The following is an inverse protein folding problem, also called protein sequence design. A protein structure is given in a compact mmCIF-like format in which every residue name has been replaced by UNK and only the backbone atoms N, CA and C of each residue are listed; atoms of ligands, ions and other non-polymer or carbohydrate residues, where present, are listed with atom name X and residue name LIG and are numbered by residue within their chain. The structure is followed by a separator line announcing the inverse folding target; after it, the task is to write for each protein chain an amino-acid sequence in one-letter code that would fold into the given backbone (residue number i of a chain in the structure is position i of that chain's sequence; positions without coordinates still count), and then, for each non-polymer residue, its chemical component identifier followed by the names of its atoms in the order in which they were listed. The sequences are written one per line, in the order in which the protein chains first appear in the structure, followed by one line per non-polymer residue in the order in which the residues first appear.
data_IF_422716227408
#
_entry.id   IF_422716227408
#
_cell.length_a   1.000
_cell.length_b   1.000
_cell.length_c   1.000
_cell.angle_alpha   90.00
_cell.angle_beta   90.00
_cell.angle_gamma   90.00
#
_symmetry.space_group_name_H-M   'P 1'
#
loop_
_entity.id
_entity.type
_entity.pdbx_description
1 polymer ?
#
# COMPACT_ATOMS: atom_id res chain seq x y z
N UNK A 1 5.71 12.48 -6.09
CA UNK A 1 7.09 10.93 -5.50
C UNK A 1 6.82 11.08 -4.52
N UNK A 2 6.89 12.14 -3.46
CA UNK A 2 6.53 12.27 -1.65
C UNK A 2 5.49 11.07 -1.03
N UNK A 3 4.18 10.59 -2.34
CA UNK A 3 3.02 10.06 -1.95
C UNK A 3 3.91 8.58 -1.97
N UNK A 4 4.74 8.00 -2.61
CA UNK A 4 4.34 6.62 -2.90
C UNK A 4 4.91 5.70 -1.51
N UNK A 5 5.36 6.20 -0.39
CA UNK A 5 5.23 5.47 0.55
C UNK A 5 5.09 6.54 1.59
N UNK A 6 3.85 6.25 2.11
CA UNK A 6 2.99 7.10 3.27
C UNK A 6 3.69 6.53 4.93
N UNK A 7 3.79 5.28 4.61
CA UNK A 7 4.24 4.56 6.10
C UNK A 7 5.54 4.47 6.58
N UNK A 8 7.07 4.99 5.30
CA UNK A 8 7.91 5.65 5.90
C UNK A 8 7.84 6.82 6.35
N UNK A 9 7.16 7.74 6.34
CA UNK A 9 6.82 9.03 6.88
C UNK A 9 6.65 8.35 8.72
N UNK A 10 5.90 7.94 8.97
CA UNK A 10 5.79 7.32 10.45
C UNK A 10 6.92 6.32 10.83
N UNK A 11 7.28 5.19 10.28
CA UNK A 11 8.17 4.27 10.87
C UNK A 11 9.53 4.57 10.44
N UNK A 12 10.31 5.42 9.56
CA UNK A 12 11.45 5.94 9.36
C UNK A 12 12.09 7.15 10.67
N UNK A 13 10.84 8.03 10.95
CA UNK A 13 11.60 8.90 12.55
C UNK A 13 11.39 7.98 13.30
N UNK A 14 10.30 7.51 13.60
CA UNK A 14 10.66 6.18 14.77
C UNK A 14 12.45 5.60 14.83
N UNK A 15 12.88 5.14 13.53
CA UNK A 15 13.67 4.52 13.44
C UNK A 15 15.22 5.28 14.24
N UNK A 16 15.07 6.55 12.97
CA UNK A 16 16.35 7.69 13.58
C UNK A 16 15.99 7.98 14.91
N UNK A 17 14.57 8.27 15.76
CA UNK A 17 14.69 8.40 17.13
C UNK A 17 15.46 7.92 17.81
N UNK A 18 14.98 6.02 17.56
CA UNK A 18 15.35 4.82 18.56
C UNK A 18 17.39 5.12 18.27
N UNK A 19 17.58 5.46 16.84
CA UNK A 19 19.36 5.81 16.17
C UNK A 19 20.00 6.97 17.45
N UNK A 20 19.04 7.96 16.55
CA UNK A 20 19.84 9.21 17.78
C UNK A 20 19.94 8.77 19.30
N UNK A 21 19.04 8.37 19.93
CA UNK A 21 18.80 7.89 21.27
C UNK A 21 19.91 6.67 21.58
N UNK A 22 20.27 5.90 20.97
CA UNK A 22 21.40 4.83 20.69
C UNK A 22 22.65 5.56 21.31
N UNK A 23 22.99 6.42 19.71
CA UNK A 23 24.34 6.68 19.21
C UNK A 23 24.44 7.76 19.84
N UNK A 24 23.55 9.04 20.13
CA UNK A 24 24.46 9.99 20.83
C UNK A 24 24.49 9.87 22.20
N UNK A 25 25.43 10.55 23.11
CA UNK A 25 25.75 11.19 24.16
C UNK A 25 24.63 12.07 24.86
N UNK A 26 23.51 11.69 25.83
CA UNK A 26 22.43 12.81 26.47
C UNK A 26 22.85 14.38 26.36
N UNK A 27 24.29 14.39 26.91
CA UNK A 27 24.97 15.70 27.18
C UNK A 27 25.06 16.48 26.00
N UNK A 28 25.44 16.04 24.73
CA UNK A 28 25.18 16.82 23.27
C UNK A 28 24.00 17.23 23.21
N UNK A 29 23.81 18.66 23.63
CA UNK A 29 22.71 19.08 23.37
C UNK A 29 22.76 19.97 22.06
N UNK A 30 23.79 20.18 21.81
CA UNK A 30 23.90 20.73 20.38
C UNK A 30 23.58 20.21 19.09
N UNK A 31 23.78 19.30 19.28
CA UNK A 31 23.42 17.74 18.26
C UNK A 31 22.00 17.46 18.04
N UNK A 32 21.28 17.08 20.06
CA UNK A 32 19.87 17.00 20.02
C UNK A 32 18.83 18.34 18.95
N UNK A 33 19.54 19.39 18.96
CA UNK A 33 18.92 20.59 18.73
C UNK A 33 18.99 20.64 17.21
N UNK A 34 20.17 20.32 16.59
CA UNK A 34 20.83 20.47 15.20
C UNK A 34 19.59 19.52 14.58
N UNK A 35 19.51 17.97 14.87
CA UNK A 35 18.43 16.88 14.59
C UNK A 35 17.28 17.57 15.01
N UNK A 36 16.53 18.15 16.06
CA UNK A 36 15.43 18.35 16.40
C UNK A 36 14.97 19.72 15.68
N UNK A 37 15.79 20.58 14.91
CA UNK A 37 15.56 21.85 13.94
C UNK A 37 15.44 21.54 12.83
N UNK A 38 16.54 20.42 12.48
CA UNK A 38 16.26 19.72 11.12
C UNK A 38 14.69 18.67 10.85
N UNK A 39 14.34 18.18 11.78
CA UNK A 39 13.45 17.82 11.68
C UNK A 39 12.11 18.03 11.66
N UNK A 40 12.03 19.52 12.68
CA UNK A 40 11.23 20.55 12.49
C UNK A 40 10.81 21.09 11.23
N UNK A 41 12.13 21.47 10.34
CA UNK A 41 12.19 21.93 9.08
C UNK A 41 11.33 21.64 8.24
N UNK A 42 11.96 20.22 8.27
CA UNK A 42 11.83 19.36 6.87
C UNK A 42 9.61 18.99 7.48
N UNK A 43 9.61 18.69 8.57
CA UNK A 43 8.05 18.29 9.15
C UNK A 43 7.32 19.86 8.79
N UNK A 44 7.74 21.09 8.40
CA UNK A 44 6.78 22.40 8.42
C UNK A 44 6.06 22.41 7.65
N UNK A 45 6.73 22.10 6.22
CA UNK A 45 5.92 22.46 4.84
C UNK A 45 4.97 20.79 4.52
N UNK A 46 5.34 19.60 4.94
CA UNK A 46 4.03 18.87 5.22
C UNK A 46 3.31 19.04 6.09
N UNK A 47 2.82 19.90 7.07
CA UNK A 47 1.58 20.24 7.70
C UNK A 47 0.46 20.67 7.07
N UNK A 48 0.68 21.56 6.11
CA UNK A 48 -0.69 21.89 5.36
C UNK A 48 -1.44 21.10 4.45
N UNK A 49 -0.23 19.85 4.69
CA UNK A 49 -0.82 18.82 3.52
C UNK A 49 -1.25 17.99 4.13
N UNK A 50 -1.10 17.37 5.37
CA UNK A 50 -1.46 16.51 6.71
C UNK A 50 -2.92 17.24 6.66
N UNK A 51 -3.12 18.73 7.45
CA UNK A 51 -4.02 19.24 7.45
C UNK A 51 -5.26 18.98 6.27
N UNK A 52 -4.91 19.13 5.44
CA UNK A 52 -5.72 19.14 4.10
C UNK A 52 -6.49 17.64 4.06
N UNK A 53 -5.55 16.66 4.34
CA UNK A 53 -5.59 14.86 4.28
C UNK A 53 -6.92 15.36 5.13
N UNK A 54 -6.57 14.83 6.50
CA UNK A 54 -7.31 14.86 7.41
C UNK A 54 -8.79 15.92 7.14
N UNK A 55 -9.14 16.90 6.74
CA UNK A 55 -10.34 17.64 6.65
C UNK A 55 -11.02 17.00 5.79
N UNK A 56 -10.64 16.72 4.26
CA UNK A 56 -11.56 15.91 3.35
C UNK A 56 -11.63 14.22 3.89
N UNK A 57 -10.49 13.60 4.77
CA UNK A 57 -10.81 12.48 5.19
C UNK A 57 -12.58 12.78 6.36
N UNK A 58 -12.28 13.46 7.60
CA UNK A 58 -13.46 13.61 7.91
C UNK A 58 -14.26 14.15 7.17
N UNK A 59 -14.59 14.50 6.45
CA UNK A 59 -15.84 15.35 5.41
C UNK A 59 -16.45 13.99 5.13
N UNK A 60 -15.77 13.37 4.74
CA UNK A 60 -16.17 11.80 3.79
C UNK A 60 -16.26 11.08 4.71
N UNK A 61 -15.63 11.08 6.02
CA UNK A 61 -15.99 9.54 7.16
C UNK A 61 -15.06 8.66 6.42
N UNK A 62 -14.23 8.74 6.11
CA UNK A 62 -13.27 8.32 5.06
C UNK A 62 -12.31 7.39 7.05
N UNK A 63 -12.79 6.71 7.57
CA UNK A 63 -12.24 6.23 8.18
C UNK A 63 -11.67 4.52 8.23
N UNK A 64 -10.27 4.25 9.10
CA UNK A 64 -10.48 2.94 9.04
C UNK A 64 -10.51 2.30 10.06
N UNK A 65 -11.05 1.14 10.27
CA UNK A 65 -11.59 0.14 11.48
C UNK A 65 -10.59 -0.46 11.77
N UNK A 66 -10.01 -0.60 13.39
CA UNK A 66 -9.16 -1.20 14.07
C UNK A 66 -8.95 -2.67 12.99
N UNK A 67 -10.22 -3.34 13.16
CA UNK A 67 -10.08 -4.34 12.12
C UNK A 67 -9.65 -4.94 11.22
N UNK A 68 -9.59 -3.65 10.15
CA UNK A 68 -9.10 -3.50 8.97
C UNK A 68 -7.73 -3.46 8.94
N UNK A 69 -7.00 -2.72 9.97
CA UNK A 69 -5.89 -2.26 10.18
C UNK A 69 -5.12 -3.71 11.13
N UNK A 70 -6.03 -4.99 11.70
CA UNK A 70 -5.39 -6.27 12.40
C UNK A 70 -5.41 -7.50 11.26
N UNK A 71 -6.39 -6.92 9.92
CA UNK A 71 -6.19 -8.15 8.79
C UNK A 71 -5.14 -7.68 8.14
N UNK A 72 -4.42 -6.68 8.06
CA UNK A 72 -3.25 -6.58 7.31
C UNK A 72 -1.70 -6.63 8.15
N UNK A 73 -2.14 -6.80 9.26
CA UNK A 73 -0.87 -6.90 10.73
C UNK A 73 -0.07 -8.16 10.40
N UNK A 74 0.99 -8.11 10.42
CA UNK A 74 1.68 -9.73 11.03
C UNK A 74 1.44 -10.43 12.21
N UNK A 75 2.03 -11.27 11.79
CA UNK A 75 1.86 -12.21 12.88
C UNK A 75 2.70 -13.40 13.63
N UNK A 76 3.08 -13.72 14.70
CA UNK A 76 4.16 -15.24 14.61
C UNK A 76 5.01 -15.44 13.61
N UNK A 77 3.62 -16.53 13.06
CA UNK A 77 4.32 -16.89 11.79
C UNK A 77 4.67 -16.34 10.36
N UNK A 78 4.85 -15.34 10.25
CA UNK A 78 4.86 -14.54 9.52
C UNK A 78 6.57 -14.31 9.39
N UNK A 79 7.18 -14.12 10.39
CA UNK A 79 8.48 -14.67 9.92
C UNK A 79 9.25 -15.98 9.39
N UNK A 80 8.37 -17.00 9.26
CA UNK A 80 8.74 -18.34 8.69
C UNK A 80 7.75 -17.67 7.08
N UNK A 81 6.68 -16.78 6.90
CA UNK A 81 5.75 -16.60 6.23
C UNK A 81 6.47 -16.31 4.76
N UNK A 82 6.52 -17.14 3.81
CA UNK A 82 6.48 -16.40 2.52
C UNK A 82 5.54 -15.73 1.51
N UNK A 83 5.20 -15.53 0.10
CA UNK A 83 4.09 -15.16 -0.46
C UNK A 83 4.31 -16.22 -1.36
N UNK A 84 2.73 -16.97 -1.91
CA UNK A 84 2.28 -17.51 -2.88
C UNK A 84 3.30 -17.42 -4.25
N UNK A 85 3.86 -16.37 -4.79
CA UNK A 85 4.51 -16.26 -5.44
C UNK A 85 5.70 -16.42 -5.69
N UNK A 86 6.74 -16.77 -4.41
CA UNK A 86 7.89 -17.07 -3.96
C UNK A 86 8.11 -18.46 -4.51
N UNK A 87 9.24 -18.76 -5.58
CA UNK A 87 9.05 -20.02 -5.87
C UNK A 87 9.68 -21.18 -5.26
N UNK A 88 11.12 -20.71 -4.13
CA UNK A 88 12.15 -21.60 -3.34
C UNK A 88 11.12 -21.38 -2.08
N UNK A 89 11.90 -22.25 -1.17
CA UNK A 89 10.57 -23.14 0.23
C UNK A 89 9.03 -23.17 0.22
N UNK A 90 8.50 -22.92 -1.11
CA UNK A 90 6.62 -22.86 -1.39
C UNK A 90 6.08 -23.97 -0.76
N UNK A 91 7.26 -25.32 -1.10
CA UNK A 91 6.57 -26.78 -0.16
C UNK A 91 7.23 -27.00 1.42
N UNK A 92 7.94 -26.05 1.90
CA UNK A 92 8.74 -25.83 3.29
C UNK A 92 7.77 -25.30 4.46
N UNK A 93 7.62 -24.07 3.78
CA UNK A 93 7.32 -22.70 4.15
C UNK A 93 5.93 -22.46 4.62
N UNK A 94 5.56 -21.58 5.81
CA UNK A 94 3.44 -21.69 5.43
C UNK A 94 3.61 -20.38 4.72
N UNK A 95 2.28 -20.28 3.46
CA UNK A 95 2.34 -19.51 2.54
C UNK A 95 1.33 -18.26 3.86
N UNK A 96 1.89 -17.28 3.81
CA UNK A 96 1.37 -16.23 4.37
C UNK A 96 0.54 -14.90 3.64
N UNK A 97 -0.03 -14.00 4.08
CA UNK A 97 -0.75 -13.10 3.00
C UNK A 97 0.33 -12.36 2.39
N UNK A 98 0.05 -11.71 1.68
CA UNK A 98 1.26 -11.49 0.76
C UNK A 98 1.97 -10.08 1.55
N UNK A 99 0.86 -8.92 2.14
CA UNK A 99 1.90 -8.22 2.90
C UNK A 99 2.10 -8.45 4.32
N UNK A 100 2.11 -9.76 4.59
CA UNK A 100 2.28 -10.18 6.17
C UNK A 100 3.64 -11.52 6.07
N UNK A 101 4.26 -11.26 4.77
CA UNK A 101 5.19 -12.48 4.40
C UNK A 101 6.61 -11.69 4.43
N UNK A 102 6.82 -11.86 5.96
CA UNK A 102 7.93 -11.38 6.73
C UNK A 102 9.73 -12.50 6.09
N UNK A 103 9.67 -13.60 5.65
CA UNK A 103 10.72 -14.45 5.66
C UNK A 103 11.58 -13.24 4.96
N UNK A 104 12.69 -13.46 5.94
CA UNK A 104 14.12 -12.43 5.67
C UNK A 104 14.86 -13.52 4.57
N UNK A 105 14.86 -14.99 4.65
CA UNK A 105 15.61 -15.77 4.08
C UNK A 105 16.93 -16.63 5.02
N UNK A 106 17.48 -17.24 4.43
CA UNK A 106 17.88 -18.20 5.22
C UNK A 106 19.60 -17.67 5.08
N UNK A 107 19.67 -17.22 3.54
CA UNK A 107 21.17 -16.43 3.71
C UNK A 107 21.73 -14.87 4.20
N UNK A 108 20.34 -14.30 4.12
CA UNK A 108 20.34 -12.63 5.34
C UNK A 108 20.54 -13.41 6.76
N UNK A 109 20.22 -14.45 7.33
CA UNK A 109 19.68 -14.54 8.85
C UNK A 109 20.75 -15.26 9.14
N UNK A 110 21.67 -15.75 8.39
CA UNK A 110 23.05 -16.95 7.91
C UNK A 110 24.33 -15.66 8.36
N UNK A 111 23.87 -14.81 7.36
CA UNK A 111 25.35 -13.53 7.37
C UNK A 111 25.02 -12.55 8.59
N UNK A 112 23.54 -12.29 9.05
CA UNK A 112 23.37 -11.58 9.99
C UNK A 112 23.75 -12.09 11.05
N UNK A 113 23.74 -12.77 11.91
CA UNK A 113 24.28 -14.01 12.76
C UNK A 113 25.43 -14.04 12.87
N UNK A 114 26.35 -14.11 11.75
CA UNK A 114 28.18 -14.48 11.51
C UNK A 114 27.72 -12.30 12.07
N UNK A 115 27.57 -11.71 11.42
CA UNK A 115 27.78 -10.50 11.35
C UNK A 115 27.44 -10.04 13.13
N UNK A 116 26.44 -10.30 13.65
CA UNK A 116 26.13 -10.11 15.38
C UNK A 116 27.71 -10.29 15.56
N UNK A 117 27.88 -11.74 15.71
CA UNK A 117 29.07 -12.09 16.09
C UNK A 117 30.66 -11.62 16.04
N UNK A 118 30.60 -11.03 14.92
CA UNK A 118 32.21 -10.23 14.45
C UNK A 118 32.15 -8.77 14.38
N UNK A 119 31.09 -8.24 13.61
CA UNK A 119 30.47 -7.43 13.21
C UNK A 119 30.76 -5.93 14.65
N UNK A 120 30.74 -4.84 14.18
CA UNK A 120 30.58 -4.10 15.11
C UNK A 120 29.72 -3.89 16.32
N UNK A 121 29.81 -4.73 17.25
CA UNK A 121 28.72 -5.14 18.47
C UNK A 121 27.78 -3.55 18.58
N UNK A 122 28.64 -2.56 18.68
CA UNK A 122 27.46 -1.40 19.17
C UNK A 122 26.07 -1.11 18.47
N UNK A 123 26.90 -1.32 16.98
CA UNK A 123 25.84 -1.08 15.41
C UNK A 123 24.92 -2.15 15.23
N UNK A 124 26.10 -3.20 15.22
CA UNK A 124 25.01 -4.51 15.36
C UNK A 124 23.94 -4.78 15.98
N UNK A 125 24.20 -4.45 17.39
CA UNK A 125 23.29 -4.88 18.55
C UNK A 125 22.00 -4.15 18.25
N UNK A 126 22.35 -2.39 17.97
CA UNK A 126 21.25 -0.95 17.45
C UNK A 126 20.48 -1.61 16.23
N UNK A 127 20.98 -2.42 15.45
CA UNK A 127 19.80 -2.93 13.92
C UNK A 127 19.75 -4.00 14.37
N UNK A 128 19.56 -4.63 15.09
CA UNK A 128 18.80 -5.85 15.74
C UNK A 128 18.03 -5.88 16.62
N UNK A 129 18.24 -4.84 17.77
CA UNK A 129 17.09 -4.31 18.41
C UNK A 129 16.03 -3.13 17.69
N UNK A 130 16.76 -2.67 17.09
CA UNK A 130 15.81 -1.64 15.71
C UNK A 130 14.53 -2.68 15.17
N UNK A 131 15.35 -4.21 14.31
CA UNK A 131 14.47 -4.97 13.79
C UNK A 131 13.65 -5.32 14.33
N UNK A 132 13.91 -6.12 15.76
CA UNK A 132 12.89 -6.24 16.71
C UNK A 132 12.02 -5.33 17.15
N UNK A 133 12.20 -4.16 17.32
CA UNK A 133 11.19 -3.11 17.29
C UNK A 133 10.51 -2.64 16.35
N UNK A 134 11.12 -2.81 15.20
CA UNK A 134 10.17 -2.86 13.54
C UNK A 134 9.20 -4.01 13.30
N UNK A 135 9.36 -4.97 14.16
CA UNK A 135 8.31 -6.03 14.45
C UNK A 135 7.82 -6.10 14.71
N UNK A 136 7.79 -6.19 16.33
CA UNK A 136 6.89 -5.98 16.90
C UNK A 136 6.09 -4.26 16.44
N UNK A 137 5.98 -3.74 15.89
CA UNK A 137 5.12 -2.74 15.20
C UNK A 137 4.48 -3.53 14.20
N UNK A 138 5.01 -4.34 13.27
CA UNK A 138 4.47 -5.05 12.34
C UNK A 138 3.45 -6.11 12.68
N UNK A 139 3.32 -6.42 14.19
CA UNK A 139 2.23 -7.05 14.73
C UNK A 139 1.08 -6.34 15.18
N UNK A 140 0.77 -5.11 15.03
CA UNK A 140 -0.43 -4.83 14.49
C UNK A 140 -1.25 -4.28 16.07
N UNK A 141 -1.99 -3.99 16.42
CA UNK A 141 -3.20 -3.28 16.95
C UNK A 141 -3.54 -4.06 18.02
N UNK A 142 -3.26 -5.14 17.98
CA UNK A 142 -3.36 -6.36 18.84
C UNK A 142 -2.05 -6.63 20.08
N UNK A 143 -1.01 -5.74 19.85
CA UNK A 143 0.25 -6.07 20.53
C UNK A 143 0.77 -4.58 20.48
N UNK A 144 1.20 -4.08 21.98
CA UNK A 144 1.32 -2.41 23.17
C UNK A 144 1.99 -1.74 21.78
N UNK A 145 3.29 -2.20 21.07
CA UNK A 145 4.03 -0.89 20.52
C UNK A 145 3.28 -0.14 19.90
N UNK A 146 2.50 -0.97 18.87
CA UNK A 146 1.55 -0.35 17.63
C UNK A 146 0.36 0.35 18.29
N UNK A 147 -0.11 -0.65 19.44
CA UNK A 147 -1.51 0.04 19.74
C UNK A 147 -0.82 1.94 20.51
N UNK A 148 0.05 2.13 20.83
CA UNK A 148 1.15 3.29 21.01
C UNK A 148 0.80 4.21 20.00
N UNK A 149 1.48 3.95 18.96
CA UNK A 149 1.34 4.35 18.07
C UNK A 149 0.20 4.97 17.26
N UNK A 150 -1.20 4.27 17.19
CA UNK A 150 -2.38 4.26 16.95
C UNK A 150 -2.99 5.28 17.67
N UNK A 151 -2.62 5.95 18.95
CA UNK A 151 -3.27 7.00 19.79
C UNK A 151 -2.73 8.29 19.11
N UNK A 152 -1.52 8.30 18.24
CA UNK A 152 -0.97 9.39 17.77
C UNK A 152 -2.00 10.04 16.41
N UNK A 153 -1.87 11.66 16.16
CA UNK A 153 -2.68 11.91 15.26
C UNK A 153 -1.93 11.75 13.56
N UNK A 154 -2.75 11.21 12.95
CA UNK A 154 -2.77 10.36 11.83
C UNK A 154 -2.34 9.84 10.88
N UNK A 155 -1.64 8.30 12.77
CA UNK A 155 -1.20 7.08 12.63
C UNK A 155 -2.29 6.10 11.93
N UNK A 156 -3.86 6.38 12.15
CA UNK A 156 -4.59 5.45 11.90
C UNK A 156 -5.59 5.26 10.00
N UNK A 157 -4.38 6.26 10.13
CA UNK A 157 -3.67 6.30 8.35
C UNK A 157 -2.94 5.59 7.52
N UNK A 158 -2.14 4.67 8.63
CA UNK A 158 -1.50 3.27 8.11
C UNK A 158 -2.43 2.31 7.99
N UNK A 159 -2.38 1.89 7.23
CA UNK A 159 -3.58 0.87 6.73
C UNK A 159 -2.90 -0.58 7.18
N UNK A 160 -1.27 -0.79 7.06
CA UNK A 160 -0.83 -1.98 7.00
C UNK A 160 0.33 -2.40 7.53
N UNK A 161 0.11 -2.46 8.77
CA UNK A 161 1.24 -2.72 10.51
C UNK A 161 2.38 -3.31 9.69
N UNK A 162 2.64 -4.44 8.84
CA UNK A 162 3.23 -5.60 8.51
C UNK A 162 4.47 -4.61 7.45
N UNK A 163 4.21 -3.68 7.15
CA UNK A 163 5.29 -2.96 6.56
C UNK A 163 6.05 -2.49 7.17
N UNK A 164 5.94 -2.38 8.35
CA UNK A 164 6.89 -1.44 9.61
C UNK A 164 7.98 -2.70 9.48
N UNK A 165 8.30 -3.92 9.05
CA UNK A 165 9.09 -4.69 8.15
C UNK A 165 10.37 -4.72 7.57
N UNK A 166 9.91 -3.77 6.16
CA UNK A 166 10.54 -3.12 5.87
C UNK A 166 11.93 -2.64 6.39
N UNK A 167 12.03 -1.63 7.13
CA UNK A 167 13.10 -1.28 8.41
C UNK A 167 13.45 -2.28 9.12
N UNK A 168 12.82 -3.38 8.84
CA UNK A 168 13.08 -4.46 9.81
C UNK A 168 14.62 -5.20 9.25
N UNK A 169 14.08 -6.04 8.19
CA UNK A 169 14.91 -5.87 6.70
C UNK A 169 15.90 -5.13 6.74
N UNK A 170 15.97 -3.61 6.68
CA UNK A 170 17.37 -2.89 6.48
C UNK A 170 18.11 -2.77 7.62
N UNK A 171 17.22 -3.13 8.70
CA UNK A 171 18.22 -3.36 10.16
C UNK A 171 19.43 -5.09 9.62
N UNK A 172 18.10 -6.24 9.68
CA UNK A 172 18.96 -7.05 9.35
C UNK A 172 19.72 -6.91 8.29
N UNK A 173 19.95 -6.68 6.47
CA UNK A 173 20.73 -6.26 5.74
C UNK A 173 22.06 -5.49 6.39
N UNK A 174 22.05 -4.67 7.41
CA UNK A 174 23.04 -4.43 7.63
C UNK A 174 23.76 -5.42 8.60
N UNK A 175 22.97 -5.60 9.16
CA UNK A 175 23.86 -7.08 10.15
C UNK A 175 24.26 -8.20 9.49
N UNK A 176 24.04 -8.60 8.24
CA UNK A 176 24.63 -9.63 7.05
C UNK A 176 25.37 -8.78 6.18
N UNK A 177 25.78 -7.29 5.99
CA UNK A 177 26.46 -6.49 5.49
C UNK A 177 27.65 -6.98 6.27
N UNK A 178 27.99 -6.99 7.86
CA UNK A 178 29.23 -7.11 9.14
C UNK A 178 29.36 -8.57 8.50
N UNK A 179 28.95 -9.70 8.44
CA UNK A 179 28.91 -10.79 8.10
C UNK A 179 29.58 -11.13 6.85
N UNK A 180 29.00 -10.45 6.14
CA UNK A 180 29.37 -10.88 4.88
C UNK A 180 31.34 -10.12 4.29
N UNK A 181 31.06 -8.91 5.08
CA UNK A 181 32.67 -7.85 5.23
C UNK A 181 33.56 -8.85 5.89
N UNK A 182 33.41 -9.83 6.86
CA UNK A 182 34.49 -10.68 7.62
C UNK A 182 34.64 -11.46 6.83
N UNK A 183 33.95 -12.09 6.02
CA UNK A 183 33.95 -13.71 5.01
C UNK A 183 35.22 -12.93 3.93
N UNK A 184 34.55 -11.57 3.59
CA UNK A 184 34.95 -11.40 2.28
C UNK A 184 36.95 -11.02 2.79
N UNK A 185 37.06 -10.40 4.28
CA UNK A 185 38.33 -10.34 4.28
C UNK A 185 39.17 -11.72 4.98
N UNK A 186 38.75 -12.95 4.49
CA UNK A 186 39.60 -14.12 4.79
C UNK A 186 39.19 -14.83 3.36
N UNK A 187 40.70 -14.99 2.78
CA UNK A 187 40.99 -15.75 1.42
C UNK A 187 40.86 -16.47 0.80
N UNK A 188 40.20 -17.73 1.41
CA UNK A 188 39.34 -18.44 0.97
C UNK A 188 37.93 -18.37 1.12
N UNK A 189 37.62 -17.99 2.49
CA UNK A 189 36.45 -17.33 2.86
C UNK A 189 35.63 -16.69 2.23
N UNK A 190 36.04 -15.77 1.32
CA UNK A 190 35.51 -14.88 0.21
C UNK A 190 34.41 -15.57 -0.80
N UNK A 191 34.95 -16.74 -1.14
CA UNK A 191 34.39 -17.34 -2.27
C UNK A 191 32.81 -18.15 -1.51
N UNK A 192 32.49 -18.20 0.01
CA UNK A 192 31.41 -18.52 0.21
C UNK A 192 30.47 -17.52 0.03
N UNK A 193 30.86 -16.23 -0.37
CA UNK A 193 29.89 -15.01 -0.72
C UNK A 193 29.25 -14.92 -1.98
N UNK A 194 29.67 -16.29 -2.90
CA UNK A 194 29.06 -16.64 -4.42
C UNK A 194 27.97 -17.38 -3.80
N UNK A 195 27.93 -18.49 -3.54
CA UNK A 195 26.07 -19.22 -3.27
C UNK A 195 25.78 -18.79 -2.04
N UNK A 196 26.07 -17.79 -1.23
CA UNK A 196 24.96 -17.17 -0.45
C UNK A 196 24.44 -15.96 -1.39
N UNK A 197 24.86 -15.38 -2.12
CA UNK A 197 24.40 -14.16 -3.00
C UNK A 197 23.56 -14.68 -3.62
N UNK A 198 23.53 -15.97 -4.64
CA UNK A 198 22.86 -16.80 -5.24
C UNK A 198 21.53 -17.20 -4.57
N UNK A 199 22.06 -17.31 -3.36
CA UNK A 199 20.62 -17.82 -1.99
C UNK A 199 20.18 -16.77 -2.09
N UNK A 200 20.14 -15.36 -1.87
CA UNK A 200 19.68 -14.13 -1.44
C UNK A 200 18.61 -13.90 -2.82
N UNK A 201 19.25 -14.41 -4.08
CA UNK A 201 18.27 -13.89 -5.23
C UNK A 201 17.47 -14.87 -5.39
N UNK A 202 17.85 -16.08 -5.17
CA UNK A 202 16.86 -17.16 -5.33
C UNK A 202 15.87 -17.36 -3.78
N UNK A 203 16.17 -16.58 -3.19
CA UNK A 203 14.57 -16.60 -1.87
C UNK A 203 14.22 -15.05 -2.19
N UNK A 204 14.61 -14.32 -2.42
CA UNK A 204 14.01 -12.94 -3.65
C UNK A 204 13.13 -13.27 -4.93
N UNK A 205 13.17 -14.11 -5.27
CA UNK A 205 12.82 -14.51 -6.79
C UNK A 205 11.22 -14.83 -6.56
N UNK A 206 10.35 -13.97 -7.18
CA UNK A 206 9.00 -14.04 -7.24
C UNK A 206 8.49 -14.13 -8.68
N UNK A 207 7.28 -14.86 -8.68
CA UNK A 207 7.10 -15.04 -10.25
C UNK A 207 5.01 -14.13 -9.81
N UNK A 208 5.12 -13.21 -10.89
CA UNK A 208 3.99 -12.21 -11.18
C UNK A 208 3.68 -12.70 -12.40
N UNK A 209 1.97 -12.47 -12.71
CA UNK A 209 2.10 -11.81 -13.69
C UNK A 209 2.41 -10.48 -14.29
N UNK A 210 2.92 -10.05 -15.32
CA UNK A 210 2.87 -8.39 -15.85
C UNK A 210 1.53 -8.06 -16.23
N UNK A 211 0.77 -7.30 -15.16
CA UNK A 211 -0.16 -6.83 -15.53
C UNK A 211 0.27 -5.74 -16.92
N UNK A 212 -0.88 -6.55 -17.89
CA UNK A 212 -1.21 -5.33 -18.86
C UNK A 212 -1.54 -3.96 -18.27
N UNK A 213 -1.31 -2.81 -18.81
CA UNK A 213 -2.30 -1.59 -18.74
C UNK A 213 -3.30 -1.92 -19.19
N UNK A 214 -4.82 -1.48 -18.34
CA UNK A 214 -6.15 -1.23 -19.38
C UNK A 214 -6.15 -0.71 -20.28
N UNK A 215 -6.42 -0.76 -21.23
CA UNK A 215 -7.05 -0.75 -22.46
C UNK A 215 -7.79 1.10 -22.36
N UNK A 216 -7.06 2.26 -22.95
CA UNK A 216 -7.91 3.36 -22.72
C UNK A 216 -9.76 2.87 -23.61
N UNK A 217 -10.24 3.72 -22.79
CA UNK A 217 -11.52 3.96 -23.84
C UNK A 217 -11.28 4.30 -25.43
N UNK A 218 -11.81 3.87 -26.41
CA UNK A 218 -11.52 4.26 -27.42
C UNK A 218 -12.48 5.09 -28.20
N UNK A 219 -12.47 6.04 -26.92
CA UNK A 219 -14.13 7.20 -27.57
C UNK A 219 -13.25 8.94 -26.59
N UNK A 220 -13.09 9.78 -27.54
CA UNK A 220 -13.78 10.78 -26.54
C UNK A 220 -14.37 11.63 -25.80
N UNK A 221 -14.09 11.22 -24.19
CA UNK A 221 -15.49 12.13 -23.60
C UNK A 221 -14.98 13.47 -23.42
N UNK A 222 -15.94 13.87 -22.82
CA UNK A 222 -15.90 15.62 -22.67
C UNK A 222 -14.60 15.69 -21.52
N UNK A 223 -13.98 16.79 -21.32
CA UNK A 223 -12.88 16.47 -20.22
C UNK A 223 -13.56 16.67 -19.18
N UNK A 224 -13.12 16.19 -17.96
CA UNK A 224 -13.66 16.23 -16.52
C UNK A 224 -14.88 15.83 -16.28
N UNK A 225 -15.72 15.27 -17.35
CA UNK A 225 -16.80 14.54 -17.43
C UNK A 225 -16.78 13.44 -16.23
N UNK A 226 -17.94 12.91 -15.95
CA UNK A 226 -18.25 12.12 -14.77
C UNK A 226 -18.79 11.10 -15.34
N UNK A 227 -18.05 10.02 -14.89
CA UNK A 227 -17.94 8.17 -15.46
C UNK A 227 -18.43 7.39 -14.88
N UNK A 228 -19.31 6.86 -14.84
CA UNK A 228 -19.52 5.68 -13.73
C UNK A 228 -19.14 4.07 -14.98
N UNK A 229 -17.72 3.46 -14.47
CA UNK A 229 -17.41 2.21 -15.41
C UNK A 229 -18.09 1.62 -15.22
N UNK A 230 -18.53 0.25 -15.40
CA UNK A 230 -18.95 -0.93 -15.11
C UNK A 230 -18.62 -1.91 -16.04
N UNK A 231 -18.41 -3.56 -14.81
CA UNK A 231 -19.00 -3.77 -13.90
C UNK A 231 -18.13 -2.78 -12.52
N UNK A 232 -18.85 -2.46 -11.35
CA UNK A 232 -18.47 -1.86 -10.26
C UNK A 232 -17.85 -3.18 -9.62
N UNK A 233 -16.49 -3.21 -9.30
CA UNK A 233 -15.84 -4.36 -8.74
C UNK A 233 -15.66 -4.09 -7.09
N UNK A 234 -15.79 -4.62 -6.13
CA UNK A 234 -15.23 -5.19 -5.03
C UNK A 234 -13.58 -5.22 -4.50
N UNK A 235 -13.05 -5.31 -5.53
CA UNK A 235 -11.45 -5.89 -5.50
C UNK A 235 -11.07 -4.43 -5.64
N UNK A 236 -9.85 -4.74 -5.94
CA UNK A 236 -8.54 -3.96 -6.99
C UNK A 236 -8.76 -3.55 -8.04
N UNK A 237 -9.85 -4.47 -8.81
CA UNK A 237 -10.17 -3.80 -10.41
C UNK A 237 -11.10 -2.78 -10.99
N UNK A 238 -11.31 -1.76 -9.81
CA UNK A 238 -11.71 -0.60 -10.12
C UNK A 238 -10.54 0.51 -10.08
N UNK A 239 -9.24 0.01 -10.34
CA UNK A 239 -8.20 0.56 -10.83
C UNK A 239 -8.49 0.52 -11.76
N UNK A 240 -8.38 -0.10 -12.62
CA UNK A 240 -9.00 0.00 -13.87
C UNK A 240 -9.61 1.02 -14.66
N UNK A 241 -10.60 1.16 -14.29
CA UNK A 241 -11.69 2.06 -13.68
C UNK A 241 -11.17 3.99 -13.79
N UNK A 242 -10.40 3.72 -12.52
CA UNK A 242 -9.41 4.59 -12.64
C UNK A 242 -8.20 5.24 -13.42
N UNK A 243 -7.19 4.10 -13.64
CA UNK A 243 -6.48 4.23 -14.62
C UNK A 243 -6.90 4.79 -15.98
N UNK A 244 -8.14 4.05 -16.72
CA UNK A 244 -8.67 4.92 -17.83
C UNK A 244 -9.00 6.58 -17.70
N UNK A 245 -9.79 6.67 -16.35
CA UNK A 245 -10.09 8.07 -15.80
C UNK A 245 -9.05 9.13 -15.97
N UNK A 246 -7.66 8.86 -15.99
CA UNK A 246 -6.25 9.43 -15.65
C UNK A 246 -6.12 9.14 -17.34
N UNK A 247 -6.35 8.48 -17.95
CA UNK A 247 -5.60 8.42 -19.60
C UNK A 247 -6.62 9.22 -20.25
N UNK A 248 -8.41 9.19 -19.87
CA UNK A 248 -8.99 10.16 -20.69
C UNK A 248 -9.45 11.37 -20.37
N UNK A 249 -8.60 11.82 -19.52
CA UNK A 249 -9.09 13.38 -18.46
C UNK A 249 -10.56 13.40 -18.32
N UNK A 250 -11.13 12.52 -17.22
CA UNK A 250 -12.18 12.16 -16.95
C UNK A 250 -12.42 12.20 -15.31
N UNK A 251 -13.46 12.07 -14.31
CA UNK A 251 -13.85 11.68 -13.10
C UNK A 251 -14.02 10.58 -12.92
N UNK A 252 -13.83 9.37 -12.57
CA UNK A 252 -14.43 8.19 -12.45
C UNK A 252 -15.26 8.31 -10.91
N UNK A 253 -16.42 7.74 -11.17
CA UNK A 253 -17.59 7.56 -10.03
C UNK A 253 -16.96 6.39 -9.55
N UNK A 254 -16.65 5.43 -9.66
CA UNK A 254 -16.31 3.97 -8.71
C UNK A 254 -14.84 3.23 -9.29
N UNK A 255 -14.01 4.48 -8.85
CA UNK A 255 -12.41 4.49 -8.61
C UNK A 255 -11.66 4.00 -7.69
N UNK A 256 -10.82 3.33 -7.68
CA UNK A 256 -9.82 2.91 -6.52
C UNK A 256 -9.54 3.57 -5.80
N UNK A 257 -9.39 3.25 -4.87
CA UNK A 257 -8.64 4.52 -3.30
C UNK A 257 -8.35 3.37 -2.49
N UNK A 258 -6.80 3.45 -1.52
CA UNK A 258 -7.37 2.71 -0.39
C UNK A 258 -8.01 2.85 0.90
N UNK A 259 -9.19 3.68 0.62
CA UNK A 259 -10.44 3.97 1.00
C UNK A 259 -11.24 3.53 0.39
N UNK A 260 -12.90 3.35 1.13
CA UNK A 260 -14.40 3.67 0.49
C UNK A 260 -14.88 4.34 1.38
N UNK A 261 -15.83 4.91 0.27
CA UNK A 261 -16.70 6.19 1.10
C UNK A 261 -17.98 5.27 1.73
N UNK A 262 -18.31 5.75 2.80
CA UNK A 262 -19.34 4.89 3.46
C UNK A 262 -20.70 4.45 2.37
N UNK A 263 -21.04 5.49 1.45
CA UNK A 263 -22.02 4.92 0.53
C UNK A 263 -21.39 3.90 -0.49
N UNK A 264 -20.52 3.30 -0.78
CA UNK A 264 -20.12 2.90 -2.00
C UNK A 264 -20.41 1.35 -2.13
N UNK A 265 -20.77 0.74 -0.65
CA UNK A 265 -21.63 -0.63 -0.79
C UNK A 265 -23.06 -0.19 -1.18
N UNK A 266 -23.87 0.27 -1.20
CA UNK A 266 -25.35 1.54 -1.32
C UNK A 266 -24.89 1.85 -2.89
N UNK A 267 -23.98 2.16 -3.35
CA UNK A 267 -23.69 2.48 -4.40
C UNK A 267 -23.52 0.71 -5.72
N UNK A 268 -22.74 -0.13 -4.92
CA UNK A 268 -23.23 -1.38 -5.44
C UNK A 268 -24.38 -2.04 -5.23
N UNK A 269 -24.80 -2.10 -4.20
CA UNK A 269 -26.02 -2.38 -4.20
C UNK A 269 -27.64 -2.02 -5.25
N UNK A 270 -27.24 -0.72 -4.91
CA UNK A 270 -28.37 0.11 -6.05
C UNK A 270 -28.28 -0.29 -7.72
N UNK A 271 -26.86 -0.37 -8.02
CA UNK A 271 -26.87 -0.73 -9.53
C UNK A 271 -27.67 -2.38 -9.53
N UNK A 272 -26.95 -3.02 -8.94
CA UNK A 272 -27.57 -4.52 -8.72
C UNK A 272 -28.70 -4.83 -8.28
N UNK A 273 -29.51 -3.43 -7.88
CA UNK A 273 -31.11 -4.05 -7.45
C UNK A 273 -31.64 -3.17 -8.57
N UNK A 274 -30.86 -2.62 -8.89
CA UNK A 274 -32.11 -1.83 -10.55
C UNK A 274 -32.24 -0.42 -9.99
N UNK A 275 -31.81 -0.02 -9.29
CA UNK A 275 -32.79 1.33 -7.90
C UNK A 275 -31.92 2.68 -9.14
N UNK A 276 -32.88 3.07 -9.84
CA UNK A 276 -32.30 4.58 -10.48
C UNK A 276 -32.34 5.51 -9.97
N UNK A 277 -32.74 5.57 -8.33
CA UNK A 277 -32.02 6.67 -7.20
C UNK A 277 -30.69 6.86 -7.46
N UNK A 278 -30.04 5.91 -7.74
CA UNK A 278 -28.37 5.92 -7.59
C UNK A 278 -28.25 7.07 -8.46
N UNK A 279 -28.66 6.99 -9.72
CA UNK A 279 -27.54 8.46 -10.24
C UNK A 279 -28.12 9.57 -10.10
N UNK A 280 -28.74 9.53 -9.09
CA UNK A 280 -29.31 11.02 -9.18
C UNK A 280 -28.72 12.52 -8.26
N UNK A 281 -27.49 11.94 -7.46
CA UNK A 281 -26.54 12.74 -6.97
C UNK A 281 -25.36 13.23 -7.95
N UNK A 282 -25.27 12.55 -8.55
CA UNK A 282 -24.58 12.75 -10.03
C UNK A 282 -25.01 13.76 -11.42
N UNK A 283 -26.00 13.26 -11.60
CA UNK A 283 -27.31 14.08 -12.42
C UNK A 283 -27.47 15.02 -11.83
N UNK A 284 -27.39 15.87 -10.87
CA UNK A 284 -27.56 17.17 -10.06
C UNK A 284 -26.44 18.08 -10.55
N UNK A 285 -25.21 17.42 -10.87
CA UNK A 285 -23.78 18.18 -10.90
C UNK A 285 -23.25 18.20 -12.11
N UNK A 286 -22.98 17.18 -13.13
CA UNK A 286 -23.25 17.59 -14.47
C UNK A 286 -24.03 16.45 -15.50
N UNK A 287 -23.83 15.89 -16.63
CA UNK A 287 -24.11 14.27 -17.21
C UNK A 287 -23.22 13.56 -16.36
N UNK A 288 -24.34 12.44 -16.48
CA UNK A 288 -23.61 10.88 -16.38
C UNK A 288 -23.29 10.20 -17.30
N UNK A 289 -22.09 9.81 -17.48
CA UNK A 289 -21.81 9.11 -18.75
C UNK A 289 -21.45 7.91 -17.85
N UNK A 290 -21.88 6.28 -18.59
CA UNK A 290 -21.89 4.98 -17.74
C UNK A 290 -21.33 4.26 -19.00
N UNK A 291 -20.22 3.70 -18.82
CA UNK A 291 -19.36 2.92 -20.00
C UNK A 291 -20.12 1.53 -19.21
N UNK A 292 -20.25 0.35 -20.41
CA UNK A 292 -20.73 -0.72 -20.12
C UNK A 292 -20.10 -1.44 -20.57
N UNK A 293 -19.01 -2.29 -19.91
CA UNK A 293 -17.66 -3.19 -20.45
C UNK A 293 -18.67 -4.46 -21.30
N UNK A 294 -19.42 -4.64 -22.27
CA UNK A 294 -20.16 -5.89 -22.73
C UNK A 294 -20.19 -7.04 -21.84
N UNK A 295 -19.05 -8.15 -22.17
CA UNK A 295 -19.02 -9.01 -21.87
C UNK A 295 -18.88 -9.36 -19.99
N UNK A 296 -18.42 -8.25 -19.34
CA UNK A 296 -18.40 -8.15 -17.88
C UNK A 296 -19.27 -7.81 -17.13
N UNK A 297 -20.33 -6.99 -18.05
CA UNK A 297 -21.56 -6.30 -17.20
C UNK A 297 -23.03 -7.45 -17.43
N UNK A 298 -23.40 -7.68 -16.49
CA UNK A 298 -24.82 -8.58 -16.38
C UNK A 298 -25.79 -7.91 -17.25
N UNK A 299 -26.37 -8.71 -17.72
CA UNK A 299 -27.27 -7.86 -19.33
C UNK A 299 -28.29 -7.34 -18.78
N UNK A 300 -28.72 -7.78 -17.55
CA UNK A 300 -30.09 -7.33 -16.77
C UNK A 300 -29.69 -5.70 -16.24
N UNK A 301 -28.35 -5.62 -16.42
CA UNK A 301 -27.90 -4.05 -15.76
C UNK A 301 -28.14 -2.95 -16.92
N UNK A 302 -27.47 -3.44 -18.29
CA UNK A 302 -27.68 -2.91 -19.38
C UNK A 302 -29.22 -2.55 -20.01
N UNK A 303 -29.75 -3.76 -19.64
CA UNK A 303 -31.04 -3.51 -20.14
C UNK A 303 -31.93 -2.28 -19.24
N UNK A 304 -31.95 -2.59 -17.97
CA UNK A 304 -32.26 -1.48 -17.28
C UNK A 304 -31.57 -0.35 -17.23
N UNK A 305 -30.38 0.07 -17.73
CA UNK A 305 -29.39 1.58 -17.95
C UNK A 305 -30.07 2.05 -19.34
N UNK A 306 -31.05 1.20 -20.17
CA UNK A 306 -31.42 1.81 -21.27
C UNK A 306 -33.16 2.10 -21.06
N UNK A 307 -33.66 1.34 -20.04
CA UNK A 307 -34.79 1.99 -19.97
C UNK A 307 -34.75 3.27 -18.91
N UNK A 308 -33.59 3.93 -18.62
CA UNK A 308 -34.02 5.18 -18.12
C UNK A 308 -34.14 6.26 -18.58
N UNK A 309 -35.11 7.31 -17.64
CA UNK A 309 -35.38 8.26 -18.46
C UNK A 309 -34.64 9.45 -19.38
N UNK A 310 -34.54 9.46 -20.57
CA UNK A 310 -33.75 10.92 -20.95
C UNK A 310 -32.04 9.87 -21.52
N UNK A 311 -32.30 8.66 -20.80
CA UNK A 311 -30.96 7.81 -21.61
C UNK A 311 -30.74 8.17 -23.02
N UNK A 312 -29.41 8.91 -23.38
CA UNK A 312 -28.90 8.83 -25.11
C UNK A 312 -27.87 7.75 -25.23
N UNK A 313 -27.72 7.13 -26.07
CA UNK A 313 -26.13 5.83 -26.50
C UNK A 313 -25.79 7.29 -27.40
N UNK A 314 -24.95 7.11 -26.54
CA UNK A 314 -23.26 7.95 -27.07
C UNK A 314 -22.87 6.90 -28.61
N UNK A 315 -22.23 6.01 -27.92
CA UNK A 315 -22.01 4.98 -29.34
C UNK A 315 -21.93 3.32 -28.86
N UNK A 316 -21.50 2.67 -29.57
CA UNK A 316 -20.83 1.34 -29.13
C UNK A 316 -20.08 0.98 -30.10
N UNK A 317 -18.93 0.55 -29.38
CA UNK A 317 -18.28 0.25 -29.89
C UNK A 317 -16.98 -1.35 -29.07
N UNK A 318 -17.47 -2.21 -30.34
CA UNK A 318 -17.14 -3.50 -30.30
C UNK A 318 -18.31 -3.98 -29.02
N UNK A 319 -17.27 -4.56 -27.87
CA UNK A 319 -18.39 -5.20 -27.03
C UNK A 319 -18.40 -4.02 -25.62
N UNK A 320 -18.10 -3.00 -25.85
CA UNK A 320 -18.33 -1.44 -25.28
C UNK A 320 -19.56 -0.39 -25.34
N UNK A 321 -20.45 -0.59 -24.76
CA UNK A 321 -21.76 0.45 -24.62
C UNK A 321 -21.06 1.90 -23.82
N UNK A 322 -21.88 3.24 -24.38
CA UNK A 322 -21.27 4.03 -23.76
C UNK A 322 -22.76 4.76 -23.73
N UNK A 323 -23.11 5.28 -22.79
CA UNK A 323 -24.82 5.84 -22.60
C UNK A 323 -24.10 7.48 -21.74
N UNK A 324 -25.33 8.43 -22.54
CA UNK A 324 -25.32 9.55 -21.31
C UNK A 324 -26.36 9.72 -20.99
N UNK A 325 -26.64 10.05 -19.16
CA UNK A 325 -27.77 10.44 -18.36
C UNK A 325 -27.67 11.80 -18.36
N UNK A 326 -28.39 12.50 -18.74
CA UNK A 326 -28.58 14.26 -18.92
C UNK A 326 -28.70 14.99 -17.74
N UNK A 327 -27.99 15.53 -17.40
CA UNK A 327 -28.01 16.51 -16.07
C UNK A 327 -29.63 16.94 -15.53
N UNK A 328 -30.20 16.54 -14.52
CA UNK A 328 -31.31 16.49 -13.80
C UNK A 328 -31.40 18.22 -13.38
N UNK A 329 -32.36 18.90 -13.53
CA UNK A 329 -32.67 20.36 -13.81
C UNK A 329 -32.72 20.79 -11.93
#
# INVERSE_FOLDING_TARGET
MLLSNAYLLVFFPILLALWALWFFRRADLRRWRAIALTMVLVALPVIPLLVGYQTRQRAFGLMRGVDEIATYSATWSSLAGISHRTLLWSGWLPNTFAEASLFPGFAIVALAILGALTGRRRIVLFYLAAAIVMWLLALGPEHEPYALLVKLPGARSIRVPARAWLLATLGLAVCAGFGAAWLAARGRMRWVLVPLGAMIVAESWFTGPLVEAPVPVPLYLPDNSIVLDLPITTDYRNADAQYRAVMGNYRVVNGYSGYSPPDYLELVAAINEHRSSVFTPYRQRADLYVIARGNDVDPSVVTWLEMQPGVERVTQLADWKVYRLPVIP
#
